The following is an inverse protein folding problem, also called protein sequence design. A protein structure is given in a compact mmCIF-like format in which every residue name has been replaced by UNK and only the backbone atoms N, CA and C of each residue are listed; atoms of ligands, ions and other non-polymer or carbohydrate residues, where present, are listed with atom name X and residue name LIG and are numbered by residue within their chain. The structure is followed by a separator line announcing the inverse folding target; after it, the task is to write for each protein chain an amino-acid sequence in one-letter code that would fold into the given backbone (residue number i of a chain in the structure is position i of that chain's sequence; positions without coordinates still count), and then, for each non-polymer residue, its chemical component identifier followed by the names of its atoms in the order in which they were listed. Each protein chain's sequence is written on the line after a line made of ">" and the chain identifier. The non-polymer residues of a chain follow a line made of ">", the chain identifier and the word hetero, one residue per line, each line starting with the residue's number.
data_IF_910578514327
#
_entry.id   IF_910578514327
#
_cell.length_a   1.000
_cell.length_b   1.000
_cell.length_c   1.000
_cell.angle_alpha   90.00
_cell.angle_beta   90.00
_cell.angle_gamma   90.00
#
_symmetry.space_group_name_H-M   'P 1'
#
loop_
_entity.id
_entity.type
_entity.pdbx_description
1 polymer ?
#
# COMPACT_ATOMS: atom_id res chain seq x y z
N UNK A 1 -7.54 1.27 22.85
CA UNK A 1 -8.29 1.97 21.71
C UNK A 1 -9.27 1.51 20.28
N UNK A 2 -9.99 2.29 20.00
CA UNK A 2 -10.82 1.31 18.99
C UNK A 2 -11.10 2.72 17.82
N UNK A 3 -11.09 2.62 16.46
CA UNK A 3 -11.09 3.92 15.40
C UNK A 3 -12.79 4.19 15.45
N UNK A 4 -13.12 5.28 15.48
CA UNK A 4 -14.64 5.48 15.55
C UNK A 4 -15.09 5.21 14.53
N UNK A 5 -16.37 4.70 14.24
CA UNK A 5 -16.67 3.61 13.11
C UNK A 5 -17.41 5.25 11.92
N UNK A 6 -17.76 6.14 12.57
CA UNK A 6 -18.73 7.62 11.75
C UNK A 6 -16.44 7.88 10.94
N UNK A 7 -15.60 7.82 11.83
CA UNK A 7 -14.08 8.56 11.09
C UNK A 7 -13.52 7.37 10.24
N UNK A 8 -13.74 6.26 9.84
CA UNK A 8 -13.46 5.14 9.46
C UNK A 8 -14.20 5.46 7.83
N UNK A 9 -15.72 5.30 8.21
CA UNK A 9 -16.67 5.55 7.15
C UNK A 9 -15.89 6.99 6.35
N UNK A 10 -15.86 8.20 7.19
CA UNK A 10 -15.11 9.37 6.58
C UNK A 10 -13.66 8.84 6.05
N UNK A 11 -12.64 8.10 6.40
CA UNK A 11 -11.80 7.83 5.76
C UNK A 11 -11.78 7.11 4.54
N UNK A 12 -13.03 6.25 4.11
CA UNK A 12 -13.18 5.76 2.82
C UNK A 12 -13.73 6.30 2.39
N UNK A 13 -14.90 7.37 2.52
CA UNK A 13 -14.63 8.34 1.36
C UNK A 13 -14.30 9.23 0.55
N UNK A 14 -13.21 9.19 1.62
CA UNK A 14 -12.09 10.01 0.57
C UNK A 14 -10.94 9.02 -0.05
N UNK A 15 -10.96 7.71 0.22
CA UNK A 15 -9.97 6.68 -0.89
C UNK A 15 -10.50 5.93 -1.29
N UNK A 16 -11.83 5.45 -1.12
CA UNK A 16 -12.42 4.33 -1.66
C UNK A 16 -14.06 4.77 -2.52
N UNK A 17 -13.65 5.71 -3.44
CA UNK A 17 -14.94 6.35 -3.94
C UNK A 17 -14.93 5.50 -5.42
N UNK A 18 -14.48 4.50 -5.95
CA UNK A 18 -14.32 4.04 -7.60
C UNK A 18 -13.86 5.40 -8.73
N UNK A 19 -12.77 6.29 -8.25
CA UNK A 19 -12.76 7.20 -9.12
C UNK A 19 -11.42 6.49 -10.13
N UNK A 20 -10.86 6.02 -10.25
CA UNK A 20 -10.23 4.76 -11.19
C UNK A 20 -11.02 3.87 -11.81
N UNK A 21 -12.18 3.80 -11.62
CA UNK A 21 -13.75 3.04 -12.34
C UNK A 21 -13.45 1.45 -12.34
N UNK A 22 -12.57 1.23 -11.75
CA UNK A 22 -12.40 -0.56 -11.51
C UNK A 22 -13.00 -0.97 -10.51
N UNK A 23 -13.78 -0.39 -10.21
CA UNK A 23 -14.99 -1.12 -8.90
C UNK A 23 -14.22 -2.04 -7.61
N UNK A 24 -12.92 -2.19 -7.76
CA UNK A 24 -12.40 -2.31 -6.27
C UNK A 24 -12.48 -2.30 -5.08
N UNK A 25 -12.57 -0.61 -4.84
CA UNK A 25 -12.67 -0.42 -4.10
C UNK A 25 -14.29 -0.25 -3.50
N UNK A 26 -15.09 -0.65 -3.96
CA UNK A 26 -16.44 -0.77 -3.92
C UNK A 26 -16.78 -1.80 -2.44
N UNK A 27 -15.50 -2.97 -2.57
CA UNK A 27 -15.68 -4.16 -1.43
C UNK A 27 -15.23 -3.32 -0.13
N UNK A 28 -14.35 -1.93 -0.01
CA UNK A 28 -14.23 -1.50 0.86
C UNK A 28 -15.54 -1.57 1.98
N UNK A 29 -14.92 -1.98 3.45
CA UNK A 29 -15.85 -2.07 4.81
C UNK A 29 -14.97 -1.26 5.47
N UNK A 30 -15.77 -0.42 6.26
CA UNK A 30 -15.72 0.24 7.58
C UNK A 30 -14.50 -0.41 8.58
N UNK A 31 -15.43 -2.06 8.83
CA UNK A 31 -15.22 -2.72 9.83
C UNK A 31 -14.34 -3.57 9.64
N UNK A 32 -13.54 -2.97 8.51
CA UNK A 32 -12.07 -3.82 8.02
C UNK A 32 -10.89 -2.67 8.26
N UNK A 33 -11.10 -1.70 8.23
CA UNK A 33 -10.20 -0.53 8.75
C UNK A 33 -10.03 -0.13 10.07
N UNK A 34 -11.82 -0.58 10.38
CA UNK A 34 -11.17 -0.55 12.22
C UNK A 34 -10.09 -1.94 12.88
N UNK A 35 -10.51 -2.21 12.31
CA UNK A 35 -10.04 -4.18 12.84
C UNK A 35 -8.63 -3.75 12.23
N UNK A 36 -7.99 -3.29 10.88
CA UNK A 36 -6.55 -3.38 10.89
C UNK A 36 -6.04 -2.05 11.47
N UNK A 37 -6.42 -1.19 11.96
CA UNK A 37 -5.68 0.10 12.93
C UNK A 37 -5.38 -0.45 13.93
N UNK A 38 -6.94 -1.35 15.06
CA UNK A 38 -6.61 -2.20 16.20
C UNK A 38 -5.26 -2.85 16.68
N UNK A 39 -5.20 -3.66 15.19
CA UNK A 39 -4.42 -4.58 14.84
C UNK A 39 -3.29 -4.39 15.00
N UNK A 40 -2.55 -3.05 14.14
CA UNK A 40 -1.60 -2.85 13.77
C UNK A 40 -1.21 -1.20 14.73
N UNK A 41 -1.76 -0.76 15.24
CA UNK A 41 -1.40 0.71 16.30
C UNK A 41 -0.67 0.12 17.32
N UNK A 42 -0.67 -0.80 17.90
CA UNK A 42 -0.03 -1.39 19.12
C UNK A 42 1.45 -2.42 18.45
N UNK A 43 1.80 -2.43 17.72
CA UNK A 43 2.95 -3.09 17.33
C UNK A 43 4.13 -2.23 17.08
N UNK A 44 5.52 -2.91 17.36
CA UNK A 44 6.82 -2.42 17.79
C UNK A 44 7.78 -1.88 16.90
N UNK A 45 7.30 -3.23 15.66
CA UNK A 45 8.07 -3.05 14.74
C UNK A 45 7.95 -4.04 13.66
N UNK A 46 7.43 -3.21 12.37
CA UNK A 46 6.72 -3.67 11.31
C UNK A 46 7.41 -3.88 9.64
N UNK A 47 7.30 -4.28 9.28
CA UNK A 47 7.52 -4.33 7.63
C UNK A 47 6.68 -3.81 6.65
N UNK A 48 6.75 -3.46 5.79
CA UNK A 48 5.61 -2.68 4.81
C UNK A 48 6.63 -3.02 3.85
N UNK A 49 6.43 -4.12 2.61
CA UNK A 49 6.39 -4.89 1.70
C UNK A 49 5.53 -3.69 0.49
N UNK A 50 6.37 -3.87 -0.84
CA UNK A 50 5.29 -3.05 -1.60
C UNK A 50 6.78 -3.31 -3.11
N UNK A 51 6.28 -2.82 -4.13
CA UNK A 51 6.95 -2.72 -5.20
C UNK A 51 6.29 -2.84 -6.70
N UNK A 52 6.31 -3.13 -7.41
CA UNK A 52 5.35 -3.03 -8.64
C UNK A 52 6.41 -2.59 -10.07
N UNK A 53 6.73 -3.50 -10.64
CA UNK A 53 7.82 -3.46 -11.95
C UNK A 53 6.97 -3.96 -13.28
N UNK A 54 6.95 -2.33 -14.04
CA UNK A 54 5.77 -2.22 -15.70
C UNK A 54 6.92 -2.97 -16.89
N UNK A 55 7.16 -4.15 -16.94
CA UNK A 55 7.95 -4.15 -18.01
C UNK A 55 7.85 -3.90 -19.56
N UNK A 56 6.63 -3.44 -19.84
CA UNK A 56 6.33 -2.31 -20.92
C UNK A 56 6.71 -0.99 -20.60
N UNK A 57 7.43 -0.58 -19.54
CA UNK A 57 8.22 0.63 -19.54
C UNK A 57 9.48 0.66 -19.00
N UNK A 58 9.71 -0.93 -19.04
CA UNK A 58 10.95 -1.06 -18.47
C UNK A 58 11.71 -0.15 -16.66
N UNK A 59 10.37 -0.36 -16.17
CA UNK A 59 10.60 0.91 -14.84
C UNK A 59 9.42 0.28 -13.74
N UNK A 60 9.72 0.42 -12.69
CA UNK A 60 8.91 0.43 -11.42
C UNK A 60 8.02 1.69 -11.98
N UNK A 61 6.77 1.40 -10.78
CA UNK A 61 5.80 2.23 -11.21
C UNK A 61 5.51 3.11 -10.07
N UNK A 62 4.57 4.15 -10.11
CA UNK A 62 4.69 5.38 -9.23
C UNK A 62 3.64 5.32 -7.92
N UNK A 63 2.67 3.88 -8.20
CA UNK A 63 1.92 3.66 -6.54
C UNK A 63 2.61 2.66 -6.23
N UNK A 64 2.33 2.21 -4.94
CA UNK A 64 3.41 1.70 -3.96
C UNK A 64 4.29 2.50 -2.93
N UNK A 65 5.28 2.85 -3.64
CA UNK A 65 6.59 3.44 -2.94
C UNK A 65 5.96 4.68 -2.43
N UNK A 66 5.13 5.71 -2.42
CA UNK A 66 4.81 6.89 -1.64
C UNK A 66 4.02 6.19 -0.59
N UNK A 67 3.19 5.15 -0.23
CA UNK A 67 2.48 4.51 0.62
C UNK A 67 3.31 4.26 1.29
N UNK A 68 3.80 3.41 0.98
CA UNK A 68 5.10 2.14 1.81
C UNK A 68 5.32 3.26 2.48
N UNK A 69 6.35 4.45 1.70
CA UNK A 69 7.41 5.23 2.97
C UNK A 69 6.65 5.82 4.06
N UNK A 70 5.46 6.42 3.62
CA UNK A 70 4.63 7.06 4.48
C UNK A 70 4.23 6.31 5.64
N UNK A 71 3.57 4.95 5.74
CA UNK A 71 3.58 4.12 6.35
C UNK A 71 4.55 3.84 7.60
N UNK A 72 5.77 3.27 6.37
CA UNK A 72 7.14 3.11 7.39
C UNK A 72 7.62 3.99 8.03
N UNK A 73 7.53 5.62 7.44
CA UNK A 73 7.52 6.46 8.04
C UNK A 73 6.64 7.13 9.32
N UNK A 74 5.68 7.06 9.51
CA UNK A 74 4.80 7.08 10.39
C UNK A 74 4.86 6.35 11.48
N UNK A 75 5.11 4.77 11.41
CA UNK A 75 5.73 3.76 12.64
C UNK A 75 7.45 4.52 13.27
N UNK A 76 8.11 4.74 12.33
CA UNK A 76 9.27 5.44 12.62
C UNK A 76 9.04 6.55 13.64
N UNK A 77 8.53 8.03 13.05
CA UNK A 77 8.38 9.23 13.72
C UNK A 77 7.00 8.95 15.45
N UNK A 78 6.75 7.84 15.17
CA UNK A 78 5.81 7.48 16.42
C UNK A 78 7.37 6.54 17.53
N UNK A 79 8.16 6.58 17.08
CA UNK A 79 9.31 5.57 17.93
C UNK A 79 8.84 4.18 17.71
N UNK A 80 8.43 4.00 17.05
CA UNK A 80 8.37 2.00 16.86
C UNK A 80 9.96 2.35 15.35
N UNK A 81 9.88 0.84 15.47
CA UNK A 81 10.87 0.30 14.72
C UNK A 81 10.17 -0.03 13.34
N UNK A 82 10.39 0.40 11.97
CA UNK A 82 9.68 0.28 10.91
C UNK A 82 10.58 -0.24 10.03
N UNK A 83 10.66 -0.94 8.58
CA UNK A 83 12.07 -1.29 7.68
C UNK A 83 10.50 -1.28 6.53
N UNK A 84 11.22 -0.89 5.03
CA UNK A 84 10.49 -1.20 4.04
C UNK A 84 11.43 -2.37 3.31
N UNK A 85 10.57 -2.95 3.00
CA UNK A 85 10.73 -4.36 2.16
C UNK A 85 10.18 -4.10 0.35
N UNK A 86 11.52 -4.92 -0.37
CA UNK A 86 11.33 -4.59 -1.76
C UNK A 86 12.03 -5.58 -2.77
N UNK A 87 12.01 -5.45 -3.83
CA UNK A 87 12.34 -6.12 -4.66
C UNK A 87 14.18 -5.33 -5.43
N UNK A 88 14.90 -5.78 -6.37
CA UNK A 88 16.03 -5.49 -6.88
C UNK A 88 15.06 -4.43 -7.60
N UNK A 89 14.56 -4.83 -8.52
CA UNK A 89 14.03 -3.66 -9.95
C UNK A 89 13.41 -2.41 -9.20
N UNK A 90 12.77 -2.79 -7.97
CA UNK A 90 12.38 -1.86 -7.30
C UNK A 90 13.54 -1.12 -6.15
N UNK A 91 14.05 -1.29 -5.80
CA UNK A 91 15.15 -0.72 -4.77
C UNK A 91 15.56 0.61 -4.87
N UNK A 92 15.80 0.90 -6.13
CA UNK A 92 16.52 2.45 -6.53
C UNK A 92 15.50 3.59 -6.28
N UNK A 93 13.99 3.14 -6.60
CA UNK A 93 12.99 3.99 -6.84
C UNK A 93 12.76 3.79 -5.53
N UNK A 94 12.54 3.14 -4.45
CA UNK A 94 11.51 3.18 -3.23
C UNK A 94 12.83 3.50 -2.25
N UNK A 95 13.90 3.69 -2.43
CA UNK A 95 15.05 4.80 -1.42
C UNK A 95 15.48 6.13 -1.78
N UNK A 96 14.68 6.11 -3.06
CA UNK A 96 14.55 8.13 -3.63
C UNK A 96 13.26 8.65 -3.17
N UNK A 97 12.36 7.61 -3.04
CA UNK A 97 10.65 8.15 -2.28
C UNK A 97 11.31 8.55 -0.89
N UNK A 98 11.76 6.84 -0.01
CA UNK A 98 12.36 7.20 1.22
C UNK A 98 13.07 8.87 1.79
N UNK A 99 14.58 9.02 0.67
CA UNK A 99 14.92 9.64 1.04
C UNK A 99 14.49 11.26 1.00
N UNK A 100 13.52 11.41 -0.40
CA UNK A 100 12.54 12.63 -0.39
C UNK A 100 11.33 12.76 0.78
N UNK A 101 11.03 11.88 1.49
CA UNK A 101 10.31 12.07 2.61
C UNK A 101 10.81 12.38 3.74
N UNK A 102 12.36 12.20 3.91
CA UNK A 102 13.42 11.97 5.51
C UNK A 102 12.91 10.99 6.06
N UNK A 103 12.91 9.74 5.08
CA UNK A 103 12.82 8.33 5.99
C UNK A 103 14.11 7.82 5.37
N UNK A 104 14.99 7.10 6.92
CA UNK A 104 15.93 6.93 6.58
C UNK A 104 16.20 5.69 5.32
N UNK A 105 16.94 5.97 4.25
CA UNK A 105 17.74 5.03 3.56
C UNK A 105 17.90 3.58 3.66
N UNK A 106 18.92 3.58 4.67
CA UNK A 106 19.27 2.44 5.61
C UNK A 106 18.28 1.03 6.07
N UNK A 107 16.77 1.92 6.01
CA UNK A 107 15.58 0.94 6.34
C UNK A 107 15.00 0.71 5.44
N UNK A 108 15.30 1.04 3.71
CA UNK A 108 14.98 0.10 2.79
C UNK A 108 15.84 -0.65 1.84
N UNK A 109 15.86 -1.69 2.09
CA UNK A 109 16.25 -2.90 1.58
C UNK A 109 15.53 -4.23 0.92
N UNK A 110 16.12 -4.76 0.21
CA UNK A 110 15.48 -6.18 -0.60
C UNK A 110 15.10 -6.96 0.84
N UNK A 111 14.22 -7.40 0.08
CA UNK A 111 13.16 -8.32 1.00
C UNK A 111 13.85 -9.85 1.25
N UNK A 112 13.69 -10.22 2.74
CA UNK A 112 14.37 -11.30 3.17
C UNK A 112 13.56 -12.40 2.31
N UNK A 113 14.53 -13.83 2.20
CA UNK A 113 14.58 -14.87 1.57
C UNK A 113 13.11 -15.77 2.53
N UNK A 114 13.15 -15.31 3.72
CA UNK A 114 12.22 -15.83 4.72
C UNK A 114 12.16 -14.77 5.79
N UNK A 115 10.90 -15.10 6.25
CA UNK A 115 10.53 -14.23 7.69
C UNK A 115 11.15 -14.95 8.82
N UNK A 116 12.43 -16.10 8.76
CA UNK A 116 12.51 -16.56 9.87
C UNK A 116 14.21 -16.22 10.25
N UNK A 117 14.61 -15.33 8.97
CA UNK A 117 16.16 -14.20 9.23
C UNK A 117 15.55 -12.79 10.22
N UNK A 118 14.28 -12.38 10.11
CA UNK A 118 13.71 -11.29 10.50
C UNK A 118 12.73 -11.40 11.36
N UNK A 119 12.35 -10.66 12.45
CA UNK A 119 11.28 -10.89 13.30
C UNK A 119 10.48 -9.26 13.73
N UNK A 120 9.78 -8.87 12.54
CA UNK A 120 8.81 -8.10 12.96
C UNK A 120 7.69 -8.59 13.36
N UNK A 121 7.09 -7.39 14.22
CA UNK A 121 5.44 -8.19 14.87
C UNK A 121 4.60 -7.84 14.06
N UNK A 122 4.33 -7.30 12.60
CA UNK A 122 3.30 -7.09 11.42
C UNK A 122 3.90 -6.82 10.20
N UNK A 123 3.56 -7.55 9.58
CA UNK A 123 3.63 -6.91 7.65
C UNK A 123 2.40 -6.57 6.91
N UNK A 124 3.13 -5.31 6.29
CA UNK A 124 1.91 -4.67 5.85
C UNK A 124 2.37 -4.91 4.06
N UNK A 125 1.41 -5.09 3.19
CA UNK A 125 1.45 -4.76 2.08
C UNK A 125 1.03 -4.25 1.10
N UNK A 126 1.58 -3.13 0.99
CA UNK A 126 0.73 -2.42 -0.21
C UNK A 126 1.29 -2.02 -1.56
N UNK A 127 0.67 -2.30 -2.78
CA UNK A 127 0.75 -2.46 -4.22
C UNK A 127 1.76 -3.60 -4.22
N UNK A 128 1.52 -4.66 -3.87
CA UNK A 128 2.20 -5.60 -4.33
C UNK A 128 1.65 -6.73 -4.98
N UNK A 129 2.29 -7.01 -5.63
CA UNK A 129 1.51 -8.69 -6.60
C UNK A 129 1.49 -9.58 -5.91
N UNK A 130 0.27 -10.23 -5.86
CA UNK A 130 0.04 -11.57 -4.90
C UNK A 130 0.01 -12.73 -6.19
N UNK A 131 0.18 -14.00 -6.08
CA UNK A 131 -0.12 -14.96 -7.14
C UNK A 131 -1.55 -15.19 -7.72
N UNK A 132 -1.55 -15.25 -8.52
CA UNK A 132 -2.86 -15.87 -9.01
C UNK A 132 -3.14 -17.17 -9.20
N UNK A 133 -4.44 -17.95 -9.04
CA UNK A 133 -4.72 -19.31 -8.81
C UNK A 133 -3.53 -20.48 -9.76
N UNK A 134 -3.28 -20.09 -11.08
CA UNK A 134 -2.23 -20.70 -11.51
C UNK A 134 -0.98 -20.90 -10.71
N UNK A 135 -0.67 -19.74 -9.88
CA UNK A 135 0.71 -19.75 -9.40
C UNK A 135 1.58 -18.44 -10.56
N UNK A 136 0.77 -17.81 -11.12
CA UNK A 136 1.63 -16.55 -12.02
C UNK A 136 0.99 -15.29 -11.38
N UNK A 137 1.86 -14.28 -12.17
CA UNK A 137 1.50 -12.89 -11.35
C UNK A 137 1.30 -11.88 -12.67
N UNK A 138 0.07 -11.33 -12.32
CA UNK A 138 -0.60 -10.71 -13.89
C UNK A 138 -1.03 -9.20 -13.43
N UNK A 139 -0.57 -8.11 -14.68
CA UNK A 139 -0.73 -6.40 -14.34
C UNK A 139 -2.06 -6.70 -15.18
N UNK A 140 -2.91 -5.22 -14.38
CA UNK A 140 -4.16 -4.83 -15.11
C UNK A 140 -4.65 -5.37 -16.79
N UNK A 141 -3.54 -5.67 -17.01
CA UNK A 141 -4.00 -6.11 -18.83
C UNK A 141 -3.63 -6.76 -18.99
N UNK A 142 -4.05 -7.93 -17.93
CA UNK A 142 -3.66 -9.63 -18.20
C UNK A 142 -2.49 -10.53 -18.81
N UNK A 143 -1.22 -9.69 -18.18
CA UNK A 143 0.03 -9.80 -19.06
C UNK A 143 0.28 -10.31 -17.77
N UNK A 144 1.15 -11.66 -17.73
CA UNK A 144 1.84 -12.39 -17.57
C UNK A 144 3.29 -11.73 -16.99
N UNK A 145 3.16 -11.07 -16.06
CA UNK A 145 4.93 -10.63 -15.57
C UNK A 145 5.16 -11.20 -14.57
N UNK A 146 4.96 -12.86 -14.45
CA UNK A 146 5.71 -13.42 -13.11
C UNK A 146 7.34 -13.38 -13.73
N UNK A 147 8.01 -13.30 -14.59
CA UNK A 147 9.91 -13.34 -14.81
C UNK A 147 10.17 -11.81 -14.28
N UNK A 148 9.47 -11.14 -13.96
CA UNK A 148 9.53 -9.63 -13.11
C UNK A 148 8.97 -9.55 -11.77
N UNK A 149 8.70 -10.51 -11.55
CA UNK A 149 7.63 -10.22 -10.21
C UNK A 149 8.69 -11.10 -8.87
N UNK A 150 9.56 -11.21 -8.27
CA UNK A 150 10.01 -11.80 -6.98
C UNK A 150 8.73 -12.23 -5.94
N UNK A 151 8.52 -13.42 -5.76
CA UNK A 151 7.72 -13.81 -4.66
C UNK A 151 7.43 -13.64 -3.45
N UNK A 152 7.00 -12.34 -3.65
CA UNK A 152 7.33 -11.40 -2.01
C UNK A 152 6.38 -11.91 -1.23
N UNK A 153 5.04 -12.10 -1.77
CA UNK A 153 4.01 -12.91 -1.94
C UNK A 153 4.06 -14.23 -0.60
N UNK A 154 5.04 -14.72 -0.52
CA UNK A 154 4.47 -16.26 0.25
C UNK A 154 5.66 -15.41 1.59
N UNK A 155 5.58 -14.37 1.74
CA UNK A 155 6.14 -13.89 3.07
C UNK A 155 4.96 -13.65 4.32
N UNK A 156 3.47 -13.57 3.06
CA UNK A 156 2.45 -13.69 3.67
C UNK A 156 1.82 -14.96 4.72
N UNK A 157 2.30 -16.02 3.55
CA UNK A 157 2.07 -17.61 4.07
C UNK A 157 3.25 -17.53 5.54
N UNK A 158 4.36 -17.38 5.12
CA UNK A 158 4.97 -17.44 6.37
C UNK A 158 4.48 -16.57 7.31
N UNK A 159 4.19 -15.51 7.26
CA UNK A 159 3.56 -14.62 8.95
C UNK A 159 2.42 -15.07 9.61
N UNK A 160 1.60 -16.00 8.65
CA UNK A 160 0.57 -16.59 9.15
C UNK A 160 0.70 -17.87 9.68
N UNK A 161 2.17 -18.91 9.65
CA UNK A 161 2.07 -20.15 10.23
C UNK A 161 3.00 -19.35 11.77
N UNK A 162 3.68 -18.01 11.81
CA UNK A 162 4.19 -17.51 12.90
C UNK A 162 3.27 -16.70 13.40
N UNK A 163 1.93 -16.69 13.32
CA UNK A 163 0.83 -15.92 14.40
C UNK A 163 1.25 -14.60 13.96
N UNK A 164 2.21 -13.87 13.06
CA UNK A 164 2.66 -12.53 12.52
C UNK A 164 1.60 -11.78 11.82
N UNK A 165 0.94 -11.13 12.35
CA UNK A 165 -0.55 -10.54 11.94
C UNK A 165 0.04 -9.80 10.35
N UNK A 166 -0.93 -9.84 9.66
CA UNK A 166 -0.71 -9.54 7.99
C UNK A 166 -1.91 -8.24 7.58
N UNK A 167 -1.80 -7.20 6.83
CA UNK A 167 -2.71 -6.67 6.30
C UNK A 167 -1.96 -6.48 4.48
N UNK A 168 -3.03 -6.31 3.65
CA UNK A 168 -3.04 -5.78 1.98
C UNK A 168 -3.53 -4.67 1.70
N UNK A 169 -2.91 -3.94 1.04
CA UNK A 169 -3.57 -2.49 0.99
C UNK A 169 -3.40 -2.24 -1.00
N UNK A 170 -4.61 -2.84 -1.96
CA UNK A 170 -4.70 -3.04 -2.95
C UNK A 170 -5.88 -2.14 -3.38
N UNK A 171 -5.68 -2.21 -5.34
CA UNK A 171 -6.95 -1.59 -6.05
C UNK A 171 -7.34 -1.85 -7.29
N UNK A 172 -6.23 -3.25 -7.52
CA UNK A 172 -6.76 -3.44 -8.68
C UNK A 172 -7.49 -5.21 -8.78
N UNK A 173 -7.25 -5.43 -7.33
CA UNK A 173 -7.22 -7.28 -6.95
C UNK A 173 -6.42 -8.11 -7.67
N UNK A 174 -5.30 -8.00 -7.95
CA UNK A 174 -4.15 -8.73 -7.82
C UNK A 174 -2.79 -8.63 -7.36
N UNK A 175 -3.11 -7.76 -5.95
CA UNK A 175 -2.48 -7.28 -4.75
C UNK A 175 -2.36 -8.16 -3.63
N UNK A 176 -1.10 -8.63 -3.05
CA UNK A 176 -2.08 -9.22 -1.67
C UNK A 176 -2.39 -8.67 -0.94
N UNK A 177 -3.41 -9.48 -0.16
CA UNK A 177 -4.77 -9.20 0.57
C UNK A 177 -6.18 -8.82 -0.24
N UNK A 178 -5.69 -8.98 -2.05
CA UNK A 178 -6.86 -8.97 -2.36
C UNK A 178 -7.76 -10.29 -2.93
N UNK A 179 -6.78 -11.74 -2.55
CA UNK A 179 -7.43 -12.73 -1.96
C UNK A 179 -8.62 -13.13 -1.32
N UNK A 180 -8.33 -12.20 -0.42
CA UNK A 180 -9.52 -11.71 0.86
C UNK A 180 -10.89 -11.42 0.11
N UNK A 181 -11.14 -10.87 -0.93
CA UNK A 181 -12.22 -10.41 -1.55
C UNK A 181 -12.35 -11.14 -2.61
N UNK A 182 -11.61 -12.39 -2.89
CA UNK A 182 -11.56 -13.31 -4.23
C UNK A 182 -12.50 -13.65 -5.26
N UNK A 183 -14.08 -14.06 -4.39
CA UNK A 183 -14.71 -14.34 -4.51
C UNK A 183 -16.05 -13.17 -4.71
N UNK A 184 -16.04 -11.96 -4.49
CA UNK A 184 -16.70 -10.94 -4.75
C UNK A 184 -15.84 -10.08 -6.00
N UNK A 185 -14.54 -10.02 -6.02
CA UNK A 185 -13.38 -9.61 -6.97
C UNK A 185 -14.03 -10.67 -8.44
N UNK A 186 -14.30 -12.15 -8.29
CA UNK A 186 -14.66 -12.32 -9.48
C UNK A 186 -15.94 -12.01 -10.02
N UNK A 187 -16.95 -11.82 -9.25
CA UNK A 187 -18.15 -11.69 -9.36
C UNK A 187 -18.16 -9.72 -10.20
N UNK A 188 -17.53 -8.74 -10.07
CA UNK A 188 -16.71 -7.62 -10.16
C UNK A 188 -16.54 -7.50 -10.99
N UNK A 189 -15.43 -8.64 -11.67
CA UNK A 189 -13.75 -8.43 -12.64
C UNK A 189 -14.24 -10.28 -13.72
N UNK A 190 -15.38 -10.25 -14.28
CA UNK A 190 -15.57 -11.54 -14.43
C UNK A 190 -14.15 -11.58 -15.74
N UNK A 191 -14.47 -11.07 -16.62
CA UNK A 191 -13.10 -11.54 -17.51
C UNK A 191 -11.78 -10.86 -16.89
N UNK A 192 -11.73 -10.46 -15.58
CA UNK A 192 -10.13 -10.20 -15.09
C UNK A 192 -10.03 -11.62 -14.32
N UNK A 193 -10.91 -12.92 -13.79
CA UNK A 193 -10.96 -13.74 -13.13
C UNK A 193 -9.58 -14.35 -12.63
N UNK A 194 -9.31 -14.74 -13.87
CA UNK A 194 -7.78 -15.92 -14.35
C UNK A 194 -7.09 -14.78 -13.55
N UNK A 195 -6.68 -13.97 -13.49
CA UNK A 195 -5.58 -12.84 -13.04
C UNK A 195 -5.76 -12.17 -11.66
N UNK A 196 -6.46 -12.27 -10.53
CA UNK A 196 -6.52 -12.17 -9.45
C UNK A 196 -6.09 -12.85 -8.66
N UNK A 197 -5.34 -12.20 -7.50
CA UNK A 197 -4.60 -12.79 -6.60
C UNK A 197 -5.75 -13.53 -5.40
N UNK A 198 -5.08 -15.04 -5.15
CA UNK A 198 -5.34 -15.93 -4.35
C UNK A 198 -4.81 -15.62 -2.91
N UNK A 199 -3.95 -14.48 -2.95
CA UNK A 199 -3.05 -14.37 -1.18
C UNK A 199 -3.90 -13.66 -0.51
N UNK A 200 -4.41 -14.40 0.28
CA UNK A 200 -4.90 -13.39 1.85
C UNK A 200 -4.18 -13.35 3.04
N UNK A 201 -4.73 -11.99 3.49
CA UNK A 201 -3.97 -12.22 4.41
C UNK A 201 -5.13 -11.52 6.11
N UNK A 202 -4.79 -11.12 7.02
CA UNK A 202 -5.71 -11.25 8.24
C UNK A 202 -6.59 -9.99 7.90
N UNK A 203 -5.83 -8.93 7.93
CA UNK A 203 -6.88 -7.73 6.88
C UNK A 203 -6.35 -7.03 5.87
N UNK A 204 -7.52 -6.72 5.24
CA UNK A 204 -7.12 -5.74 3.84
C UNK A 204 -8.41 -5.02 3.75
N UNK A 205 -7.66 -3.99 2.77
CA UNK A 205 -8.11 -2.95 2.15
C UNK A 205 -8.27 -2.77 0.69
N UNK A 206 -9.52 -2.71 0.38
CA UNK A 206 -9.18 -2.15 -1.28
C UNK A 206 -9.80 -0.86 -1.41
N UNK A 207 -8.70 -0.55 -1.76
CA UNK A 207 -8.63 1.55 -2.53
C UNK A 207 -9.25 1.76 -3.50
N UNK A 208 -9.17 3.00 -4.14
CA UNK A 208 -8.91 3.92 -5.53
C UNK A 208 -7.69 3.88 -5.95
N UNK A 209 -6.64 3.87 -5.01
CA UNK A 209 -4.94 4.28 -5.33
C UNK A 209 -4.25 3.32 -3.80
N UNK A 210 -3.29 2.55 -4.19
CA UNK A 210 -2.81 1.75 -3.03
C UNK A 210 -2.04 2.63 -1.65
N UNK A 211 -1.52 3.76 -2.44
CA UNK A 211 -0.64 5.37 -1.94
C UNK A 211 -2.11 5.48 -0.91
N UNK A 212 -2.94 6.15 -1.82
CA UNK A 212 -4.28 6.54 -0.32
C UNK A 212 -5.15 5.70 0.38
N UNK A 213 -4.88 4.22 -0.36
CA UNK A 213 -5.19 3.82 1.13
C UNK A 213 -3.79 3.68 1.91
N UNK A 214 -3.04 3.41 1.87
CA UNK A 214 -1.76 3.61 2.73
C UNK A 214 -1.89 5.29 3.65
N UNK A 215 -2.07 6.38 2.81
CA UNK A 215 -2.34 7.70 3.77
C UNK A 215 -3.54 7.82 4.66
N UNK A 216 -4.58 6.87 4.07
CA UNK A 216 -5.58 6.69 5.02
C UNK A 216 -5.71 6.06 6.43
N UNK A 217 -4.19 4.71 6.33
CA UNK A 217 -3.80 4.26 7.39
C UNK A 217 -3.00 4.95 7.94
N UNK A 218 -2.29 5.44 7.83
CA UNK A 218 -1.56 6.69 8.27
C UNK A 218 -2.53 7.45 9.39
N UNK A 219 -3.68 8.49 8.78
CA UNK A 219 -4.09 9.02 9.21
C UNK A 219 -5.28 7.78 10.26
N UNK A 220 -5.80 6.63 10.30
CA UNK A 220 -5.82 5.83 11.18
C UNK A 220 -5.09 5.39 12.31
N UNK A 221 -4.08 5.70 12.12
CA UNK A 221 -2.94 4.88 13.11
C UNK A 221 -2.83 6.34 14.01
N UNK A 222 -2.54 7.68 13.46
CA UNK A 222 -2.51 8.62 14.31
C UNK A 222 -3.87 9.22 14.96
N UNK A 223 -4.52 8.52 14.38
CA UNK A 223 -5.63 8.43 15.80
C UNK A 223 -5.40 7.75 16.51
N UNK A 224 -5.25 6.32 16.35
CA UNK A 224 -4.96 5.25 17.56
C UNK A 224 -3.52 6.09 18.35
N UNK A 225 -2.97 6.95 18.13
CA UNK A 225 -1.65 7.28 18.50
C UNK A 225 -1.64 8.55 19.25
N UNK A 226 -3.33 9.09 19.12
CA UNK A 226 -3.24 10.68 19.69
C UNK A 226 -2.09 12.14 18.74
N UNK A 227 -1.40 11.45 17.46
CA UNK A 227 -0.56 12.64 17.44
C UNK A 227 -0.57 12.25 15.44
N UNK A 228 -0.38 13.11 14.71
CA UNK A 228 -0.28 13.24 13.77
C UNK A 228 1.14 12.54 12.87
N UNK A 229 0.61 11.46 12.15
CA UNK A 229 2.61 10.79 11.72
C UNK A 229 1.68 10.57 10.53
N UNK A 230 0.78 11.09 9.42
CA UNK A 230 0.34 11.07 8.00
C UNK A 230 1.22 11.84 7.25
N UNK A 231 0.84 11.80 5.63
CA UNK A 231 1.47 12.66 5.22
C UNK A 231 1.50 14.16 4.88
N UNK A 232 1.92 14.82 5.04
CA UNK A 232 2.03 16.55 5.12
C UNK A 232 1.84 17.08 3.18
N UNK A 233 2.30 18.88 3.23
CA UNK A 233 1.52 18.82 2.14
C UNK A 233 2.87 18.92 1.27
N UNK A 234 3.05 18.69 0.35
CA UNK A 234 4.48 18.76 -1.43
C UNK A 234 5.09 17.59 -0.72
N UNK A 235 4.83 16.69 0.14
CA UNK A 235 5.80 15.22 0.24
C UNK A 235 5.48 14.30 -0.67
N UNK A 236 4.22 14.57 -1.63
CA UNK A 236 4.05 13.52 -2.44
C UNK A 236 4.70 14.31 -3.40
N UNK A 237 4.73 15.18 -3.76
CA UNK A 237 5.46 16.42 -5.08
C UNK A 237 7.18 15.66 -4.87
N UNK A 238 7.45 15.89 -3.63
CA UNK A 238 8.74 16.00 -3.67
C UNK A 238 8.79 14.25 -3.79
N UNK A 239 8.44 13.70 -3.39
CA UNK A 239 9.00 12.14 -3.83
C UNK A 239 8.66 11.65 -5.13
N UNK A 240 7.47 12.07 -5.69
CA UNK A 240 7.16 11.62 -7.30
C UNK A 240 8.22 12.44 -8.21
N UNK A 241 8.61 13.79 -7.82
CA UNK A 241 10.06 13.91 -8.23
C UNK A 241 11.44 12.74 -8.47
N UNK A 242 11.41 12.58 -7.18
CA UNK A 242 12.48 12.00 -6.51
C UNK A 242 12.51 10.33 -7.20
N UNK A 243 11.34 9.99 -7.55
CA UNK A 243 11.44 8.60 -8.12
C UNK A 243 11.14 8.54 -9.45
N UNK A 244 11.11 9.64 -10.42
CA UNK A 244 11.19 9.59 -12.02
C UNK A 244 12.50 9.69 -12.24
N UNK A 245 12.51 10.55 -11.29
CA UNK A 245 14.54 11.05 -11.68
C UNK A 245 15.70 9.51 -11.82
N UNK A 246 14.46 8.58 -10.84
CA UNK A 246 15.10 6.99 -10.86
C UNK A 246 14.51 6.03 -11.97
N UNK A 247 13.71 6.68 -12.95
CA UNK A 247 13.04 6.23 -14.16
C UNK A 247 11.73 5.64 -13.97
N UNK A 248 11.19 6.02 -12.19
CA UNK A 248 9.63 5.36 -12.35
C UNK A 248 8.34 6.29 -13.04
N UNK A 249 7.61 5.37 -13.36
CA UNK A 249 6.70 5.83 -14.59
C UNK A 249 5.08 5.82 -13.99
N UNK A 250 4.22 6.42 -14.42
CA UNK A 250 2.57 6.00 -13.58
C UNK A 250 2.59 4.81 -14.80
N UNK A 251 1.74 3.78 -13.28
CA UNK A 251 1.14 2.71 -13.78
C UNK A 251 0.00 2.51 -14.95
N UNK A 252 -0.61 3.75 -15.41
CA UNK A 252 -1.55 3.76 -16.44
C UNK A 252 -0.89 4.13 -17.54
N UNK A 253 -0.43 5.21 -17.71
CA UNK A 253 0.26 6.10 -19.18
C UNK A 253 1.59 5.36 -19.10
N UNK A 254 2.63 4.81 -17.89
CA UNK A 254 3.74 4.30 -18.52
C UNK A 254 4.27 5.37 -19.08
N UNK A 255 4.19 6.44 -18.58
CA UNK A 255 5.06 8.18 -18.91
C UNK A 255 5.90 8.51 -17.86
N UNK A 256 6.97 8.93 -17.18
CA UNK A 256 7.57 9.41 -16.58
C UNK A 256 6.94 10.99 -16.01
N UNK A 257 5.45 10.53 -15.62
CA UNK A 257 4.84 11.85 -15.53
C UNK A 257 4.56 12.01 -14.20
N UNK A 258 4.30 12.83 -13.60
CA UNK A 258 3.88 13.67 -11.90
C UNK A 258 2.79 13.08 -11.22
N UNK A 259 2.19 11.69 -11.81
CA UNK A 259 1.16 11.22 -11.39
C UNK A 259 1.38 10.07 -10.73
N UNK A 260 0.25 9.30 -10.25
CA UNK A 260 0.05 8.26 -9.56
C UNK A 260 -1.57 7.32 -9.97
N UNK A 261 -1.18 6.44 -10.58
CA UNK A 261 -2.54 5.87 -11.99
C UNK A 261 -3.11 7.00 -12.05
N UNK A 262 -2.57 7.81 -12.80
CA UNK A 262 -2.95 8.77 -14.15
C UNK A 262 -3.80 10.12 -12.93
N UNK A 263 -3.25 10.13 -11.49
CA UNK A 263 -3.84 11.35 -10.95
C UNK A 263 -2.64 12.26 -10.53
N UNK A 264 -3.30 13.74 -11.28
CA UNK A 264 -2.06 14.80 -11.15
C UNK A 264 -1.79 14.80 -9.67
N UNK A 265 -0.71 15.76 -9.41
CA UNK A 265 -0.45 15.98 -7.93
C UNK A 265 -1.51 17.06 -6.90
N UNK A 266 -2.60 17.82 -7.96
CA UNK A 266 -3.41 18.48 -7.22
C UNK A 266 -4.31 17.23 -6.47
N UNK A 267 -4.81 16.51 -7.25
CA UNK A 267 -5.77 15.32 -6.90
C UNK A 267 -5.00 14.53 -5.48
N UNK A 268 -3.42 14.20 -6.17
CA UNK A 268 -2.54 13.98 -4.81
C UNK A 268 -3.13 15.00 -3.23
N UNK A 269 -2.14 15.85 -3.64
CA UNK A 269 -2.35 16.91 -2.39
C UNK A 269 -3.62 17.14 -1.67
N UNK A 270 -5.01 17.09 -2.47
CA UNK A 270 -6.24 17.14 -2.21
C UNK A 270 -6.79 16.25 -1.05
N UNK A 271 -6.12 14.89 -1.77
CA UNK A 271 -6.14 13.40 -0.80
C UNK A 271 -5.67 13.68 0.76
N UNK A 272 -4.41 14.34 0.94
CA UNK A 272 -3.38 14.42 1.69
C UNK A 272 -4.19 15.59 2.63
N UNK A 273 -4.35 16.79 1.95
CA UNK A 273 -5.15 18.18 3.02
C UNK A 273 -6.21 17.17 3.35
N UNK A 274 -7.47 16.41 2.98
CA UNK A 274 -8.87 16.13 3.80
C UNK A 274 -8.49 15.06 4.31
N UNK A 275 -7.54 13.92 4.77
CA UNK A 275 -7.02 13.38 5.44
C UNK A 275 -6.36 13.89 7.05
N UNK A 276 -5.61 15.43 6.94
CA UNK A 276 -5.21 15.62 7.73
C UNK A 276 -6.30 16.69 8.37
N UNK A 277 -7.35 17.19 7.92
CA UNK A 277 -8.06 18.53 8.01
C UNK A 277 -9.33 16.90 8.85
N UNK A 278 -9.30 15.97 8.72
CA UNK A 278 -9.97 14.98 9.13
C UNK A 278 -9.46 14.62 10.43
N UNK A 279 -8.67 14.04 10.38
CA UNK A 279 -7.77 13.96 11.42
C UNK A 279 -7.74 14.81 12.60
N UNK A 280 -7.77 16.33 12.47
CA UNK A 280 -7.60 17.41 12.88
C UNK A 280 -9.58 17.66 13.75
N UNK A 281 -10.42 17.42 12.65
CA UNK A 281 -11.75 17.47 13.14
C UNK A 281 -12.15 16.48 14.54
N UNK A 282 -11.55 14.98 14.51
CA UNK A 282 -11.34 13.87 15.15
C UNK A 282 -10.39 13.67 16.86
N UNK A 283 -9.31 14.24 16.27
CA UNK A 283 -8.30 13.83 17.36
C UNK A 283 -8.95 14.27 19.00
N UNK A 284 -9.88 14.90 19.11
CA UNK A 284 -10.57 15.23 20.50
C UNK A 284 -12.11 14.50 20.74
N UNK A 285 -12.36 14.21 19.69
CA UNK A 285 -13.63 13.04 19.65
C UNK A 285 -13.33 11.68 20.33
#
# INVERSE_FOLDING_TARGET
>A
MVLPEAYAKKLISLVSRDRGGRGVSKLCRPEDWQRAAAAFAPLKRVAVVSGFYIPGADAPETDGPGGAVMLARAFYREGRESEIWTDELCLSVMRAAAAAAGYPRRLVRTAPPRLADESPDGLIFTERLGRAEDGGYYNFRKIDISAWTPPLDELAAEAKERGIPTLGIGDGGNEVGMGNFHEELKRLLPAYASCLCTVRTDYALAVDVSNWGAYALTAALSFMWGNWRGPEAGEELAMLKAVKERGAVDGISRLPELTVDGFDIATQDKIISSLNELWELYRFA
#
